data_IF_632569702543
#
_entry.id   IF_632569702543
#
_cell.length_a   1.000
_cell.length_b   1.000
_cell.length_c   1.000
_cell.angle_alpha   90.00
_cell.angle_beta   90.00
_cell.angle_gamma   90.00
#
_symmetry.space_group_name_H-M   'P 1'
#
loop_
_entity.id
_entity.type
_entity.pdbx_description
1 polymer ?
#
# COMPACT_ATOMS: atom_id res chain seq x y z
N UNK A 1 -11.16 -15.29 -6.78
CA UNK A 1 -10.73 -16.31 -8.22
C UNK A 1 -10.30 -17.63 -8.37
N UNK A 2 -10.90 -18.19 -7.96
CA UNK A 2 -10.27 -19.86 -8.08
C UNK A 2 -10.23 -20.85 -9.52
N UNK A 3 -8.63 -20.82 -9.71
CA UNK A 3 -8.69 -21.87 -11.21
C UNK A 3 -8.58 -23.32 -10.62
N UNK A 4 -9.92 -23.86 -10.71
CA UNK A 4 -9.99 -25.23 -10.96
C UNK A 4 -9.31 -26.24 -11.82
N UNK A 5 -8.48 -26.06 -12.37
CA UNK A 5 -7.81 -27.57 -12.97
C UNK A 5 -8.10 -28.82 -12.57
N UNK A 6 -9.25 -29.53 -13.24
CA UNK A 6 -9.19 -30.64 -12.72
C UNK A 6 -9.07 -31.85 -14.02
N UNK A 7 -8.02 -32.22 -14.34
CA UNK A 7 -7.03 -33.51 -14.64
C UNK A 7 -7.99 -34.33 -14.45
N UNK A 8 -8.44 -34.91 -15.55
CA UNK A 8 -9.38 -36.25 -15.58
C UNK A 8 -8.24 -37.16 -16.61
N UNK A 9 -7.26 -37.75 -16.53
CA UNK A 9 -6.69 -38.18 -17.57
C UNK A 9 -7.98 -39.75 -17.94
N UNK A 10 -8.63 -38.84 -18.62
CA UNK A 10 -9.02 -40.35 -19.69
C UNK A 10 -7.64 -41.04 -20.76
N UNK A 11 -7.43 -42.15 -20.13
CA UNK A 11 -6.78 -43.07 -21.38
C UNK A 11 -7.23 -42.93 -22.83
N UNK A 12 -6.82 -42.16 -23.75
CA UNK A 12 -6.77 -41.77 -25.36
C UNK A 12 -6.32 -43.05 -25.76
N UNK A 13 -6.93 -43.80 -26.43
CA UNK A 13 -6.43 -44.71 -27.52
C UNK A 13 -5.74 -43.93 -28.47
N UNK A 14 -4.57 -44.12 -28.76
CA UNK A 14 -3.83 -43.32 -29.58
C UNK A 14 -4.51 -43.92 -31.16
N UNK A 15 -5.04 -42.77 -31.81
CA UNK A 15 -5.95 -42.87 -33.00
C UNK A 15 -4.25 -42.37 -34.26
N UNK A 16 -3.70 -42.85 -34.37
CA UNK A 16 -2.40 -43.18 -35.41
C UNK A 16 -2.94 -43.37 -36.79
N UNK A 17 -3.34 -42.90 -37.54
CA UNK A 17 -3.92 -42.91 -38.74
C UNK A 17 -2.40 -42.96 -39.79
N UNK A 18 -2.54 -44.48 -39.57
CA UNK A 18 -0.83 -45.07 -40.02
C UNK A 18 -1.72 -45.53 -41.61
N UNK A 19 -1.05 -44.51 -42.76
CA UNK A 19 -1.05 -44.83 -44.29
C UNK A 19 -1.10 -46.63 -44.41
N UNK A 20 -1.57 -47.21 -45.03
CA UNK A 20 -1.69 -48.57 -45.29
C UNK A 20 -1.02 -48.65 -46.70
N UNK A 21 0.37 -49.40 -47.00
CA UNK A 21 0.69 -49.76 -47.89
C UNK A 21 0.22 -50.93 -48.87
N UNK A 22 -0.46 -50.10 -50.11
CA UNK A 22 -1.27 -51.47 -50.40
C UNK A 22 -0.34 -52.20 -51.34
N UNK A 23 -0.11 -53.93 -51.30
CA UNK A 23 -0.07 -54.86 -52.03
C UNK A 23 0.15 -56.10 -50.60
N UNK A 24 -1.29 -56.52 -50.98
CA UNK A 24 -1.00 -58.59 -50.19
C UNK A 24 -1.79 -58.90 -51.34
N UNK A 25 -1.00 -60.04 -51.99
CA UNK A 25 -2.33 -60.68 -52.98
C UNK A 25 -2.88 -61.83 -52.15
N UNK A 26 -4.29 -61.55 -52.74
CA UNK A 26 -5.53 -62.00 -52.27
C UNK A 26 -5.11 -63.89 -52.62
N UNK A 27 -4.18 -64.41 -51.84
CA UNK A 27 -5.11 -66.07 -52.53
C UNK A 27 -5.39 -66.11 -50.50
N UNK A 28 -6.70 -66.80 -50.68
CA UNK A 28 -7.79 -67.06 -49.79
C UNK A 28 -7.47 -68.22 -48.76
N UNK A 29 -6.69 -68.82 -47.97
CA UNK A 29 -6.93 -70.16 -47.19
C UNK A 29 -8.05 -69.85 -45.90
N UNK A 30 -8.84 -70.46 -46.16
CA UNK A 30 -10.43 -70.56 -45.29
C UNK A 30 -9.20 -71.29 -44.09
N UNK A 31 -9.22 -70.73 -42.86
CA UNK A 31 -8.71 -71.12 -41.70
C UNK A 31 -9.03 -70.30 -40.46
N UNK A 32 -9.61 -71.01 -39.56
CA UNK A 32 -10.87 -70.04 -38.52
C UNK A 32 -10.13 -70.21 -37.81
N UNK A 33 -8.68 -70.31 -37.55
CA UNK A 33 -8.04 -69.75 -36.25
C UNK A 33 -7.74 -68.43 -36.17
N UNK A 34 -7.75 -67.42 -35.49
CA UNK A 34 -6.99 -66.54 -35.69
C UNK A 34 -5.62 -66.81 -34.15
N UNK A 35 -5.17 -66.79 -35.52
CA UNK A 35 -3.60 -67.14 -34.26
C UNK A 35 -3.25 -65.63 -33.69
N UNK A 36 -3.22 -65.70 -32.22
CA UNK A 36 -3.18 -64.59 -31.45
C UNK A 36 -1.43 -64.12 -31.72
N UNK A 37 -1.61 -63.72 -33.01
CA UNK A 37 -0.05 -62.95 -33.78
C UNK A 37 0.89 -62.43 -32.45
N UNK A 38 1.70 -63.31 -32.31
CA UNK A 38 2.83 -62.13 -31.10
C UNK A 38 3.48 -60.75 -32.25
N UNK A 39 3.81 -59.85 -31.22
CA UNK A 39 4.27 -58.39 -32.47
C UNK A 39 5.29 -59.05 -32.99
N UNK A 40 4.87 -58.63 -34.58
CA UNK A 40 6.15 -59.31 -35.25
C UNK A 40 7.33 -58.57 -35.22
N UNK A 41 8.71 -59.43 -35.29
CA UNK A 41 9.73 -58.56 -35.38
C UNK A 41 9.97 -57.25 -36.42
N UNK A 42 9.31 -56.77 -37.36
CA UNK A 42 9.30 -55.86 -38.08
C UNK A 42 8.60 -54.50 -37.30
N UNK A 43 7.71 -54.67 -36.03
CA UNK A 43 7.11 -53.65 -35.38
C UNK A 43 7.98 -53.07 -34.41
N UNK A 44 8.22 -52.23 -34.55
CA UNK A 44 9.19 -50.88 -33.45
C UNK A 44 8.91 -51.30 -31.78
N UNK A 45 7.76 -52.50 -31.38
CA UNK A 45 7.66 -52.59 -30.21
C UNK A 45 8.12 -54.36 -29.89
N UNK A 46 8.88 -54.93 -31.07
CA UNK A 46 9.23 -55.96 -30.62
C UNK A 46 10.19 -56.07 -29.56
N UNK A 47 11.00 -55.23 -29.81
CA UNK A 47 12.00 -55.24 -28.67
C UNK A 47 11.49 -53.62 -27.55
N UNK A 48 11.34 -53.39 -26.59
CA UNK A 48 10.62 -52.07 -25.89
C UNK A 48 11.89 -51.99 -25.16
N UNK A 49 12.59 -51.03 -25.69
CA UNK A 49 13.99 -50.05 -25.31
C UNK A 49 13.30 -49.29 -24.47
N UNK A 50 13.22 -49.11 -23.30
CA UNK A 50 12.80 -48.03 -22.77
C UNK A 50 13.50 -46.72 -22.49
N UNK A 51 13.00 -45.29 -22.88
CA UNK A 51 13.65 -44.39 -23.09
C UNK A 51 13.94 -43.50 -21.48
N UNK A 52 15.73 -42.94 -21.05
CA UNK A 52 16.01 -42.15 -20.16
C UNK A 52 15.02 -41.27 -19.94
N UNK A 53 15.05 -40.52 -18.84
CA UNK A 53 14.07 -39.39 -18.21
C UNK A 53 14.53 -38.06 -19.07
N UNK A 54 13.60 -37.21 -19.24
CA UNK A 54 14.35 -36.02 -20.35
C UNK A 54 15.15 -36.26 -21.48
N UNK A 55 14.71 -37.53 -22.10
CA UNK A 55 15.49 -37.08 -23.38
C UNK A 55 14.82 -36.67 -24.48
N UNK A 56 15.91 -35.89 -25.30
CA UNK A 56 15.50 -35.09 -26.41
C UNK A 56 14.21 -35.38 -27.49
N UNK A 57 14.15 -36.70 -27.36
CA UNK A 57 13.24 -37.12 -28.18
C UNK A 57 11.85 -37.41 -27.37
N UNK A 58 11.75 -36.83 -26.34
CA UNK A 58 10.33 -36.80 -25.69
C UNK A 58 9.94 -35.16 -25.13
N UNK A 59 10.96 -34.18 -25.96
CA UNK A 59 10.78 -33.12 -25.63
C UNK A 59 10.07 -32.46 -26.95
N UNK A 60 9.17 -33.07 -27.78
CA UNK A 60 7.92 -32.85 -28.92
C UNK A 60 6.63 -32.02 -28.51
N UNK A 61 6.77 -30.97 -28.46
CA UNK A 61 5.79 -30.22 -27.90
C UNK A 61 4.45 -30.94 -28.85
N UNK A 62 3.27 -31.14 -28.13
CA UNK A 62 2.03 -31.60 -28.37
C UNK A 62 1.32 -30.57 -29.34
N UNK A 63 0.91 -30.72 -30.00
CA UNK A 63 0.04 -29.43 -30.87
C UNK A 63 -1.34 -29.13 -29.56
N UNK A 64 -1.28 -28.09 -29.83
CA UNK A 64 -2.50 -27.50 -28.94
C UNK A 64 -4.02 -27.78 -29.58
N UNK A 65 -4.31 -28.61 -28.97
CA UNK A 65 -6.30 -29.37 -29.50
C UNK A 65 -6.91 -28.12 -28.86
N UNK A 66 -7.95 -27.95 -29.89
CA UNK A 66 -9.36 -26.79 -29.96
C UNK A 66 -10.79 -27.59 -28.90
N UNK A 67 -11.11 -26.61 -28.85
CA UNK A 67 -12.14 -27.16 -27.91
C UNK A 67 -12.13 -27.41 -26.38
N UNK A 68 -13.25 -27.42 -26.31
CA UNK A 68 -13.21 -28.60 -24.59
C UNK A 68 -14.98 -29.04 -24.62
N UNK A 69 -14.73 -29.78 -23.82
CA UNK A 69 -15.53 -30.72 -23.75
C UNK A 69 -16.45 -30.38 -22.19
N UNK A 70 -17.75 -30.74 -22.25
CA UNK A 70 -18.82 -30.67 -20.43
C UNK A 70 -18.04 -31.40 -19.57
N UNK A 71 -17.99 -30.21 -18.85
CA UNK A 71 -17.32 -30.90 -17.08
C UNK A 71 -18.96 -31.82 -16.84
N UNK A 72 -18.58 -32.96 -16.36
CA UNK A 72 -19.14 -33.61 -15.73
C UNK A 72 -19.48 -33.10 -14.11
N UNK A 73 -21.47 -33.18 -13.96
CA UNK A 73 -21.57 -33.03 -12.64
C UNK A 73 -21.17 -33.89 -11.97
N UNK A 74 -21.21 -33.04 -10.47
CA UNK A 74 -20.69 -33.77 -9.41
C UNK A 74 -21.97 -34.17 -8.62
N UNK A 75 -21.47 -35.99 -8.43
CA UNK A 75 -22.82 -36.56 -8.02
C UNK A 75 -22.74 -36.51 -6.55
N UNK A 76 -21.55 -36.61 -5.84
CA UNK A 76 -21.76 -36.83 -4.64
C UNK A 76 -20.95 -35.22 -4.12
N UNK A 77 -21.72 -33.98 -3.85
CA UNK A 77 -21.40 -32.72 -2.98
C UNK A 77 -20.32 -32.93 -1.33
N UNK A 78 -20.05 -32.45 -1.31
CA UNK A 78 -19.40 -32.09 0.08
C UNK A 78 -20.19 -32.16 1.32
N UNK A 79 -21.48 -31.46 1.12
CA UNK A 79 -22.44 -31.74 1.92
C UNK A 79 -23.25 -33.20 2.29
N UNK A 80 -23.27 -33.77 1.28
CA UNK A 80 -24.14 -35.05 1.31
C UNK A 80 -23.08 -36.35 1.75
N UNK A 81 -21.63 -35.87 1.36
CA UNK A 81 -20.49 -36.82 1.75
C UNK A 81 -20.78 -38.31 0.86
N UNK A 82 -21.08 -39.38 1.47
CA UNK A 82 -21.40 -40.98 1.06
C UNK A 82 -22.43 -41.39 1.08
N UNK A 83 -23.69 -40.52 1.86
CA UNK A 83 -25.35 -40.56 1.89
C UNK A 83 -25.57 -41.60 0.62
N UNK A 84 -25.55 -41.33 -0.35
CA UNK A 84 -25.77 -41.84 -1.81
C UNK A 84 -24.81 -43.22 -2.43
N UNK A 85 -23.99 -43.44 -1.35
CA UNK A 85 -22.95 -44.73 -1.55
C UNK A 85 -23.81 -45.90 -0.82
N UNK A 86 -24.27 -45.07 0.33
CA UNK A 86 -24.66 -46.21 1.50
C UNK A 86 -25.74 -47.44 0.81
N UNK A 87 -25.82 -48.21 1.52
CA UNK A 87 -26.52 -49.33 1.17
C UNK A 87 -28.16 -48.94 1.65
N UNK A 88 -28.49 -48.53 2.65
CA UNK A 88 -29.76 -47.72 3.01
C UNK A 88 -30.02 -46.59 1.57
N UNK A 89 -29.71 -46.37 1.34
CA UNK A 89 -30.04 -45.10 0.36
C UNK A 89 -30.58 -46.20 -1.19
N UNK A 90 -29.88 -47.23 -1.51
CA UNK A 90 -30.68 -48.02 -2.49
C UNK A 90 -31.79 -48.52 -1.84
N UNK A 91 -31.30 -49.18 -0.71
CA UNK A 91 -33.06 -49.70 -0.42
C UNK A 91 -34.01 -48.75 -0.56
N UNK A 92 -34.06 -47.31 0.31
CA UNK A 92 -34.53 -46.57 0.17
C UNK A 92 -35.26 -46.03 -1.39
N UNK A 93 -34.58 -45.85 -2.30
CA UNK A 93 -34.70 -44.92 -3.31
C UNK A 93 -35.15 -46.20 -4.86
N UNK A 94 -34.45 -47.71 -4.41
CA UNK A 94 -34.68 -48.29 -5.48
C UNK A 94 -35.50 -49.97 -4.81
N UNK A 95 -36.40 -49.69 -3.87
CA UNK A 95 -37.00 -50.61 -3.40
C UNK A 95 -37.57 -51.71 -3.89
N UNK A 96 -37.36 -52.71 -3.28
CA UNK A 96 -37.95 -54.33 -4.18
C UNK A 96 -39.28 -54.59 -4.23
N UNK A 97 -40.20 -55.35 -4.57
CA UNK A 97 -41.64 -55.26 -4.76
C UNK A 97 -41.94 -56.40 -3.87
N UNK A 98 -42.93 -55.49 -3.00
CA UNK A 98 -43.06 -55.98 -1.47
C UNK A 98 -44.67 -56.88 -1.79
N UNK A 99 -45.60 -56.36 -2.88
CA UNK A 99 -47.23 -57.33 -3.67
C UNK A 99 -46.37 -58.88 -3.38
N UNK A 100 -48.09 -59.13 -2.90
CA UNK A 100 -47.54 -60.64 -3.59
C UNK A 100 -47.80 -61.71 -4.87
N UNK A 101 -48.62 -60.42 -5.72
CA UNK A 101 -48.55 -60.22 -7.17
C UNK A 101 -47.45 -60.29 -7.84
N UNK A 102 -46.35 -59.62 -7.24
CA UNK A 102 -45.01 -59.58 -7.57
C UNK A 102 -44.03 -60.72 -7.79
N UNK A 103 -43.96 -60.88 -6.40
CA UNK A 103 -43.53 -62.38 -6.13
C UNK A 103 -44.19 -63.87 -6.99
N UNK A 104 -44.85 -64.24 -7.48
CA UNK A 104 -45.39 -64.75 -8.84
C UNK A 104 -44.60 -64.14 -9.49
N UNK A 105 -44.04 -65.45 -11.14
CA UNK A 105 -43.52 -65.09 -12.06
C UNK A 105 -44.15 -64.59 -13.27
N UNK A 106 -43.62 -63.52 -13.89
CA UNK A 106 -44.32 -62.79 -14.92
C UNK A 106 -44.69 -64.09 -15.72
N UNK A 107 -45.54 -63.62 -17.03
CA UNK A 107 -45.65 -64.65 -18.07
C UNK A 107 -44.66 -63.92 -19.40
N UNK A 108 -43.82 -65.36 -20.16
CA UNK A 108 -43.15 -65.03 -20.53
C UNK A 108 -43.48 -64.84 -21.56
N UNK A 109 -42.26 -63.55 -22.30
CA UNK A 109 -42.40 -62.60 -23.15
C UNK A 109 -44.12 -61.43 -22.85
N UNK A 110 -44.62 -61.50 -21.72
CA UNK A 110 -45.26 -60.55 -21.02
C UNK A 110 -44.13 -59.08 -21.32
N UNK A 111 -45.28 -57.93 -21.03
CA UNK A 111 -45.13 -56.55 -21.18
C UNK A 111 -44.46 -56.28 -19.52
N UNK A 112 -45.44 -57.57 -18.57
CA UNK A 112 -45.34 -57.15 -17.14
C UNK A 112 -43.64 -58.29 -16.57
N UNK A 113 -43.15 -58.79 -17.50
CA UNK A 113 -41.53 -59.19 -17.61
C UNK A 113 -40.84 -58.54 -17.78
N UNK A 114 -40.83 -57.93 -18.91
CA UNK A 114 -40.50 -56.97 -19.74
C UNK A 114 -39.96 -55.44 -18.64
N UNK A 115 -40.58 -55.16 -18.01
CA UNK A 115 -40.33 -54.44 -17.07
C UNK A 115 -40.04 -54.96 -15.70
N UNK A 116 -40.61 -56.04 -15.28
CA UNK A 116 -39.67 -56.26 -13.64
C UNK A 116 -37.92 -56.67 -14.31
N UNK A 117 -37.92 -57.42 -15.38
CA UNK A 117 -36.36 -57.17 -15.87
C UNK A 117 -35.74 -56.15 -16.06
N UNK A 118 -36.53 -55.46 -16.74
CA UNK A 118 -36.13 -53.15 -16.51
C UNK A 118 -35.46 -52.88 -15.50
N UNK A 119 -36.88 -53.38 -14.51
CA UNK A 119 -36.37 -52.74 -13.12
C UNK A 119 -35.07 -53.35 -12.08
N UNK A 120 -35.24 -54.74 -12.46
CA UNK A 120 -33.48 -55.21 -11.78
C UNK A 120 -32.30 -54.65 -12.69
N UNK A 121 -32.31 -54.48 -13.71
CA UNK A 121 -31.14 -54.10 -14.32
C UNK A 121 -30.65 -52.37 -13.94
N UNK A 122 -32.17 -51.69 -13.96
CA UNK A 122 -31.71 -50.20 -13.32
C UNK A 122 -31.54 -50.41 -12.30
N UNK A 123 -31.84 -51.18 -10.93
CA UNK A 123 -31.33 -51.16 -9.55
C UNK A 123 -30.43 -51.64 -9.65
N UNK A 124 -29.61 -52.62 -10.24
CA UNK A 124 -28.03 -53.21 -10.26
C UNK A 124 -27.08 -52.33 -10.67
N UNK A 125 -27.77 -51.93 -12.05
CA UNK A 125 -26.90 -50.59 -12.43
C UNK A 125 -26.70 -49.72 -11.35
N UNK A 126 -27.50 -48.79 -10.88
CA UNK A 126 -27.67 -48.04 -9.71
C UNK A 126 -26.72 -48.29 -8.61
N UNK A 127 -26.89 -49.68 -7.81
CA UNK A 127 -26.21 -49.83 -6.85
C UNK A 127 -24.56 -50.04 -7.35
N UNK A 128 -24.56 -50.70 -8.53
CA UNK A 128 -22.66 -50.30 -9.03
C UNK A 128 -22.60 -49.25 -9.37
N UNK A 129 -23.29 -48.45 -9.60
CA UNK A 129 -22.67 -46.68 -10.86
C UNK A 129 -22.16 -46.05 -9.24
N UNK A 130 -23.53 -46.22 -8.35
CA UNK A 130 -23.30 -45.41 -7.04
C UNK A 130 -21.48 -45.79 -6.24
N UNK A 131 -21.36 -46.57 -6.12
CA UNK A 131 -20.32 -47.72 -5.88
C UNK A 131 -19.20 -47.35 -6.20
N UNK A 132 -19.11 -46.94 -7.51
CA UNK A 132 -17.86 -47.03 -8.73
C UNK A 132 -17.45 -45.60 -8.37
N UNK A 133 -18.50 -44.67 -8.54
CA UNK A 133 -18.33 -43.31 -8.80
C UNK A 133 -17.72 -42.60 -7.53
N UNK A 134 -18.52 -43.29 -6.39
CA UNK A 134 -18.07 -43.13 -4.97
C UNK A 134 -16.23 -43.49 -4.67
N UNK A 135 -15.70 -44.68 -5.13
CA UNK A 135 -14.37 -45.18 -5.11
C UNK A 135 -13.52 -44.42 -6.17
N UNK A 136 -14.08 -43.83 -6.91
CA UNK A 136 -13.34 -42.98 -8.08
C UNK A 136 -13.13 -41.78 -7.38
N UNK A 137 -13.95 -41.15 -7.06
CA UNK A 137 -14.26 -39.66 -6.18
C UNK A 137 -12.97 -40.08 -4.99
N UNK A 138 -13.38 -41.19 -4.25
CA UNK A 138 -12.08 -41.16 -3.19
C UNK A 138 -10.89 -41.24 -3.66
N UNK A 139 -10.46 -42.68 -4.19
CA UNK A 139 -9.10 -42.57 -4.76
C UNK A 139 -8.22 -40.92 -5.26
N UNK A 140 -9.47 -40.64 -6.07
CA UNK A 140 -8.79 -39.22 -6.97
C UNK A 140 -8.45 -38.03 -5.82
N UNK A 141 -9.58 -38.07 -4.28
CA UNK A 141 -9.30 -37.30 -3.28
C UNK A 141 -7.76 -37.46 -2.54
N UNK A 142 -7.93 -38.57 -2.40
CA UNK A 142 -6.42 -39.05 -1.72
C UNK A 142 -5.16 -39.09 -2.90
N UNK A 143 -5.15 -38.94 -3.78
CA UNK A 143 -4.06 -38.81 -4.91
C UNK A 143 -3.47 -37.40 -5.21
N UNK A 144 -4.53 -36.58 -4.56
CA UNK A 144 -4.55 -35.19 -4.61
C UNK A 144 -4.23 -34.50 -3.40
N UNK A 145 -4.73 -35.12 -2.31
CA UNK A 145 -4.30 -34.46 -1.18
C UNK A 145 -2.84 -35.36 -0.75
N UNK A 146 -2.26 -36.31 -1.21
CA UNK A 146 -1.29 -36.46 -0.95
C UNK A 146 0.18 -36.01 -1.27
N UNK A 147 -0.36 -35.61 -2.97
CA UNK A 147 0.81 -35.09 -3.42
C UNK A 147 0.30 -33.04 -2.84
N UNK A 148 -0.29 -32.79 -2.65
CA UNK A 148 -0.65 -31.29 -1.88
C UNK A 148 0.48 -31.41 -0.73
N UNK A 149 -0.14 -32.27 0.06
CA UNK A 149 0.43 -32.46 1.76
C UNK A 149 2.21 -32.45 1.64
N UNK A 150 2.86 -33.53 0.20
CA UNK A 150 4.18 -33.72 0.07
C UNK A 150 4.16 -32.08 -0.08
N UNK A 151 3.91 -31.67 -1.41
CA UNK A 151 3.94 -30.20 -1.87
C UNK A 151 4.09 -29.46 -0.96
N UNK A 152 3.65 -29.19 0.41
CA UNK A 152 3.54 -28.10 1.24
C UNK A 152 4.62 -28.66 2.32
N UNK A 153 4.73 -30.03 2.92
CA UNK A 153 6.06 -30.05 3.94
C UNK A 153 7.29 -29.70 2.49
N UNK A 154 7.92 -29.80 1.63
CA UNK A 154 8.39 -29.51 0.87
C UNK A 154 8.84 -27.96 1.00
N UNK A 155 7.86 -27.70 0.51
CA UNK A 155 7.96 -25.62 0.77
C UNK A 155 8.02 -25.18 2.39
N UNK A 156 7.50 -25.81 3.02
CA UNK A 156 8.26 -25.25 4.40
C UNK A 156 8.95 -25.51 4.86
N UNK A 157 9.66 -27.02 4.28
CA UNK A 157 11.09 -27.18 4.64
C UNK A 157 11.76 -26.22 4.05
N UNK A 158 11.99 -26.20 3.27
CA UNK A 158 12.79 -25.43 2.03
C UNK A 158 12.61 -23.83 2.71
N UNK A 159 11.85 -23.20 2.92
CA UNK A 159 11.38 -22.25 3.67
C UNK A 159 12.26 -21.28 4.91
N UNK A 160 12.12 -22.96 5.70
CA UNK A 160 12.61 -22.89 7.47
C UNK A 160 14.23 -23.57 7.24
N UNK A 161 14.38 -23.98 5.95
CA UNK A 161 16.01 -24.07 5.76
C UNK A 161 16.72 -23.34 6.17
N UNK A 162 18.16 -23.33 6.66
CA UNK A 162 19.18 -22.84 7.42
C UNK A 162 20.23 -22.21 5.47
N UNK A 163 20.44 -21.38 5.80
CA UNK A 163 21.11 -20.48 4.55
C UNK A 163 22.68 -21.09 4.31
N UNK A 164 23.02 -21.31 3.22
CA UNK A 164 24.02 -22.17 3.00
C UNK A 164 25.41 -21.44 3.17
N UNK A 165 26.32 -22.47 4.03
CA UNK A 165 27.60 -22.16 4.85
C UNK A 165 28.49 -21.36 4.21
N UNK A 166 28.39 -21.38 2.44
CA UNK A 166 29.27 -20.53 1.85
C UNK A 166 28.83 -19.18 2.21
N UNK A 167 27.76 -19.30 1.50
CA UNK A 167 26.66 -17.60 1.46
C UNK A 167 27.11 -16.77 3.02
N UNK A 168 27.25 -17.77 3.80
CA UNK A 168 27.16 -17.32 5.51
C UNK A 168 28.56 -16.64 5.95
N UNK A 169 30.02 -17.90 5.31
CA UNK A 169 30.79 -16.94 5.48
C UNK A 169 31.35 -16.20 4.10
N UNK A 170 30.68 -16.07 3.32
CA UNK A 170 31.25 -14.85 2.29
C UNK A 170 30.57 -13.56 2.25
N UNK A 171 29.36 -13.27 2.96
CA UNK A 171 28.34 -12.42 3.09
C UNK A 171 29.25 -11.48 3.75
N UNK A 172 28.97 -9.85 3.62
CA UNK A 172 29.36 -8.38 4.47
C UNK A 172 29.01 -8.60 5.69
N UNK A 173 29.65 -7.96 6.35
CA UNK A 173 29.05 -8.01 7.75
C UNK A 173 28.33 -7.34 7.73
N UNK A 174 27.17 -7.21 8.16
CA UNK A 174 25.70 -5.75 9.20
C UNK A 174 25.99 -5.97 10.70
N UNK A 175 26.25 -4.59 11.11
CA UNK A 175 26.02 -4.32 12.58
C UNK A 175 24.86 -5.00 13.30
N UNK A 176 25.01 -5.89 14.23
CA UNK A 176 23.25 -6.38 14.79
C UNK A 176 22.62 -5.55 15.05
N UNK A 177 23.08 -3.97 15.23
CA UNK A 177 22.37 -3.02 15.65
C UNK A 177 21.19 -2.62 14.82
N UNK A 178 21.95 -2.43 13.50
CA UNK A 178 21.83 -1.91 12.36
C UNK A 178 20.49 -2.76 11.78
N UNK A 179 20.87 -4.41 11.65
CA UNK A 179 19.64 -5.33 11.13
C UNK A 179 18.74 -5.78 12.23
N UNK A 180 18.87 -5.40 13.66
CA UNK A 180 17.39 -5.72 14.30
C UNK A 180 16.94 -4.94 15.15
N UNK A 181 18.17 -3.46 14.63
CA UNK A 181 16.50 -2.82 15.81
C UNK A 181 15.72 -1.98 14.60
N UNK A 182 14.86 -2.40 14.49
CA UNK A 182 13.51 -2.16 13.66
C UNK A 182 12.52 -0.94 14.61
N UNK A 183 12.34 -1.22 15.77
CA UNK A 183 11.41 -0.40 16.65
C UNK A 183 12.69 0.74 17.56
N UNK A 184 12.03 1.88 17.28
CA UNK A 184 12.29 2.85 17.95
C UNK A 184 11.43 3.32 19.08
N UNK A 185 11.90 2.63 20.13
CA UNK A 185 11.41 2.99 21.33
C UNK A 185 11.29 4.75 21.98
N UNK A 186 10.05 4.90 22.64
CA UNK A 186 10.49 6.02 23.27
C UNK A 186 11.13 6.46 24.29
N UNK A 187 11.49 7.58 24.07
CA UNK A 187 12.85 8.19 25.06
C UNK A 187 12.43 8.10 26.38
N UNK A 188 13.12 7.57 27.31
CA UNK A 188 12.33 7.42 28.86
C UNK A 188 13.01 8.35 29.21
N UNK A 189 13.30 9.73 29.22
CA UNK A 189 13.28 10.80 29.35
C UNK A 189 12.38 11.98 29.15
N UNK A 190 11.53 11.43 27.74
CA UNK A 190 10.52 12.21 27.04
C UNK A 190 9.45 13.46 28.04
N UNK A 191 9.02 12.82 29.53
CA UNK A 191 8.07 14.19 30.12
C UNK A 191 9.27 15.05 30.69
N UNK A 192 10.54 14.83 31.41
CA UNK A 192 11.17 15.41 31.94
C UNK A 192 11.80 16.74 30.57
N UNK A 193 12.32 16.45 29.33
CA UNK A 193 12.26 17.19 28.22
C UNK A 193 11.08 17.83 28.50
N UNK A 194 9.98 17.74 28.36
CA UNK A 194 8.52 18.15 27.97
C UNK A 194 8.38 19.35 28.94
N UNK A 195 8.75 18.91 30.34
CA UNK A 195 8.95 20.09 31.23
C UNK A 195 9.51 21.39 31.38
N UNK A 196 11.31 20.68 30.72
CA UNK A 196 11.93 21.79 30.88
C UNK A 196 11.80 22.52 29.41
N UNK A 197 10.96 21.93 28.40
CA UNK A 197 10.33 22.77 26.81
C UNK A 197 9.37 23.98 27.83
N UNK A 198 8.75 22.96 28.30
CA UNK A 198 7.36 24.07 29.09
C UNK A 198 7.70 25.62 29.43
N UNK A 199 9.02 25.33 30.20
CA UNK A 199 9.08 26.14 31.25
C UNK A 199 10.34 27.38 30.46
N UNK A 200 10.70 27.05 28.91
CA UNK A 200 11.30 27.85 28.46
C UNK A 200 10.49 28.69 27.45
N UNK A 201 9.17 27.90 27.17
CA UNK A 201 8.74 28.41 26.55
C UNK A 201 7.67 29.70 27.08
N UNK A 202 7.32 29.31 28.30
CA UNK A 202 6.71 30.32 29.38
C UNK A 202 7.97 31.74 29.34
N UNK A 203 8.90 31.24 29.71
CA UNK A 203 10.41 32.33 29.77
C UNK A 203 9.83 33.34 28.43
N UNK A 204 10.03 32.53 27.18
CA UNK A 204 9.65 33.44 25.86
C UNK A 204 8.30 34.26 25.68
N UNK A 205 7.74 33.49 26.26
CA UNK A 205 5.75 34.33 26.58
C UNK A 205 6.10 35.46 27.35
N UNK A 206 6.99 35.78 28.40
CA UNK A 206 6.68 36.68 29.13
C UNK A 206 7.57 37.80 29.08
N UNK A 207 8.84 37.16 28.08
CA UNK A 207 9.85 38.48 27.51
C UNK A 207 9.07 39.13 26.51
N UNK A 208 8.20 38.32 25.89
CA UNK A 208 6.87 38.76 24.83
C UNK A 208 5.68 40.07 24.93
N UNK A 209 5.70 39.70 26.30
CA UNK A 209 4.38 40.41 27.34
C UNK A 209 5.36 41.46 27.58
N UNK A 210 6.68 41.60 28.50
CA UNK A 210 7.22 42.66 28.55
C UNK A 210 7.19 43.67 27.67
N UNK A 211 8.23 43.07 26.47
CA UNK A 211 7.93 43.81 24.82
C UNK A 211 6.84 44.67 24.64
N UNK A 212 5.84 43.54 25.13
CA UNK A 212 4.48 44.88 24.43
C UNK A 212 4.05 45.88 25.49
N UNK A 213 4.03 45.65 26.54
CA UNK A 213 4.25 46.40 27.66
C UNK A 213 4.89 47.74 27.52
N UNK A 214 6.48 47.64 27.65
CA UNK A 214 7.04 48.37 26.74
C UNK A 214 6.67 49.26 25.92
N UNK A 215 6.38 48.87 24.53
CA UNK A 215 6.01 49.43 23.37
C UNK A 215 4.70 50.34 23.92
N UNK A 216 3.79 49.56 25.02
CA UNK A 216 2.32 50.50 25.07
C UNK A 216 2.81 52.10 25.81
N UNK A 217 3.74 51.47 26.91
CA UNK A 217 4.29 52.75 27.76
C UNK A 217 4.76 53.98 26.71
N UNK A 218 5.58 53.60 26.10
CA UNK A 218 6.10 54.45 24.58
C UNK A 218 4.88 55.39 23.85
N UNK A 219 4.09 54.31 23.88
CA UNK A 219 2.88 55.12 22.99
C UNK A 219 2.03 55.74 24.42
N UNK A 220 1.91 55.33 24.88
CA UNK A 220 1.02 56.34 26.56
C UNK A 220 2.16 58.12 26.95
N UNK A 221 2.91 57.44 26.79
CA UNK A 221 3.82 59.02 27.02
C UNK A 221 4.00 59.75 25.18
N UNK A 222 3.90 59.06 24.65
CA UNK A 222 3.70 60.21 23.24
C UNK A 222 2.24 60.43 22.86
N UNK A 223 1.22 59.78 23.85
CA UNK A 223 -0.20 60.57 23.56
C UNK A 223 -0.06 61.90 24.20
N UNK A 224 0.84 62.35 24.93
CA UNK A 224 0.58 63.75 25.12
C UNK A 224 0.60 64.57 24.15
N UNK A 225 1.12 63.96 23.02
CA UNK A 225 1.18 65.28 21.36
C UNK A 225 0.16 64.79 20.89
N UNK A 226 -0.30 63.88 20.60
CA UNK A 226 -1.79 63.59 19.74
C UNK A 226 -2.76 64.77 20.60
N UNK A 227 -3.33 64.94 18.66
CA UNK A 227 -4.72 65.46 18.83
C UNK A 227 -5.71 64.56 18.56
N UNK A 228 -6.54 64.57 20.34
CA UNK A 228 -7.64 63.99 20.31
C UNK A 228 -9.35 64.87 20.14
N UNK A 229 -8.69 66.21 20.30
CA UNK A 229 -10.15 66.89 20.37
C UNK A 229 -10.04 67.88 19.42
N UNK A 230 -11.63 68.16 18.67
CA UNK A 230 -11.68 69.51 18.03
C UNK A 230 -11.17 70.66 18.54
N UNK A 231 -10.86 70.52 19.97
CA UNK A 231 -10.70 72.35 20.66
C UNK A 231 -8.86 71.97 20.34
N UNK A 232 -8.51 71.08 20.58
CA UNK A 232 -6.80 71.00 20.77
C UNK A 232 -6.59 71.52 19.41
N UNK A 233 -7.34 70.55 18.32
CA UNK A 233 -6.96 71.15 16.72
C UNK A 233 -6.98 72.04 16.23
N UNK A 234 -8.19 73.01 17.34
CA UNK A 234 -8.18 74.78 16.49
C UNK A 234 -7.08 75.30 17.54
N UNK A 235 -6.81 75.11 18.35
CA UNK A 235 -5.68 75.72 18.95
C UNK A 235 -4.05 75.13 18.63
N UNK A 236 -3.64 74.39 17.94
CA UNK A 236 -2.61 74.41 17.03
C UNK A 236 -2.58 74.64 15.48
N UNK A 237 -3.82 74.49 15.16
CA UNK A 237 -3.99 75.23 13.58
C UNK A 237 -3.74 76.81 14.11
N UNK A 238 -4.28 77.57 14.70
CA UNK A 238 -4.05 78.94 15.38
C UNK A 238 -2.66 79.16 15.52
N UNK A 239 -2.01 78.27 16.18
CA UNK A 239 -0.45 78.33 16.63
C UNK A 239 0.49 78.31 15.66
N UNK A 240 0.00 77.09 14.65
CA UNK A 240 0.85 76.14 13.25
C UNK A 240 1.02 77.33 11.95
N UNK A 241 -0.47 78.06 11.85
CA UNK A 241 -0.54 78.51 10.48
C UNK A 241 -1.20 80.14 11.39
N UNK A 242 -0.03 81.05 12.49
CA UNK A 242 -0.75 81.47 12.38
C UNK A 242 0.59 83.29 11.51
N UNK A 243 0.03 84.10 10.68
CA UNK A 243 0.98 84.59 9.97
C UNK A 243 2.31 85.15 10.72
N UNK A 244 2.54 85.28 12.09
CA UNK A 244 3.41 85.43 12.77
C UNK A 244 4.46 84.09 13.01
N UNK A 245 4.03 83.27 12.92
CA UNK A 245 4.70 81.78 12.96
C UNK A 245 6.50 81.78 12.64
N UNK A 246 6.35 81.84 11.12
CA UNK A 246 7.86 81.49 11.15
C UNK A 246 8.42 82.11 11.16
N UNK A 247 8.34 83.78 11.23
CA UNK A 247 9.08 84.93 11.71
C UNK A 247 9.45 85.13 13.27
N UNK A 248 8.44 84.40 14.11
CA UNK A 248 8.48 84.29 15.63
C UNK A 248 9.94 83.18 15.37
N UNK A 249 9.96 81.98 14.66
CA UNK A 249 10.69 80.83 14.57
C UNK A 249 12.13 81.06 14.04
N UNK A 250 12.08 81.54 12.95
CA UNK A 250 13.48 81.90 12.32
C UNK A 250 14.26 83.00 13.37
N UNK A 251 15.70 82.28 13.35
CA UNK A 251 16.61 82.83 14.37
C UNK A 251 17.80 83.72 13.33
N UNK A 252 17.74 83.92 12.12
CA UNK A 252 18.17 85.06 11.52
C UNK A 252 17.70 86.57 11.55
N UNK A 253 18.64 87.13 11.67
CA UNK A 253 18.65 89.07 12.16
C UNK A 253 18.59 89.60 10.66
N UNK A 254 18.56 88.44 9.23
CA UNK A 254 18.98 89.31 8.33
C UNK A 254 17.63 88.79 7.20
N UNK A 255 17.19 88.12 7.17
CA UNK A 255 15.83 88.17 6.61
C UNK A 255 14.58 87.64 6.81
N UNK A 256 13.69 88.02 6.37
CA UNK A 256 12.07 87.31 7.36
C UNK A 256 12.22 85.82 6.35
N UNK A 257 12.12 85.09 7.48
CA UNK A 257 12.10 83.99 7.36
C UNK A 257 9.93 83.56 7.05
N UNK A 258 9.82 83.37 5.54
CA UNK A 258 8.50 82.90 5.42
C UNK A 258 7.90 81.44 5.09
N UNK A 259 9.07 80.76 4.99
CA UNK A 259 8.87 79.11 4.35
C UNK A 259 9.79 78.34 5.41
N UNK A 260 9.21 77.09 5.45
CA UNK A 260 9.55 76.14 6.64
C UNK A 260 10.80 75.63 6.13
N UNK A 261 11.84 75.99 5.25
CA UNK A 261 12.81 75.74 4.54
C UNK A 261 14.29 76.90 4.92
N UNK A 262 13.48 78.10 5.43
CA UNK A 262 14.39 79.45 5.79
C UNK A 262 14.51 78.73 7.07
N UNK A 263 13.64 78.66 8.32
CA UNK A 263 13.34 78.42 9.29
C UNK A 263 14.32 76.80 9.90
N UNK A 264 13.91 75.56 9.08
CA UNK A 264 14.47 74.22 9.40
C UNK A 264 15.68 74.02 8.65
N UNK A 265 15.93 74.72 7.28
CA UNK A 265 16.84 74.36 6.41
C UNK A 265 16.63 73.56 5.43
N UNK A 266 17.37 72.99 4.32
CA UNK A 266 17.20 71.85 3.41
C UNK A 266 16.44 70.39 4.45
N UNK A 267 15.72 69.98 3.90
CA UNK A 267 15.84 68.17 4.70
C UNK A 267 16.98 67.45 4.74
N UNK A 268 17.10 66.71 5.99
CA UNK A 268 18.39 65.99 5.98
C UNK A 268 18.33 64.90 4.16
N UNK A 269 19.35 65.06 3.59
CA UNK A 269 19.49 63.70 2.66
C UNK A 269 20.41 63.00 3.37
N UNK A 270 21.07 61.91 2.46
CA UNK A 270 21.69 60.97 3.26
C UNK A 270 23.20 61.64 2.77
N UNK A 271 23.40 62.36 2.26
CA UNK A 271 24.77 63.07 2.62
C UNK A 271 24.52 63.79 4.14
N UNK A 272 23.92 64.69 4.18
CA UNK A 272 24.15 65.43 5.53
C UNK A 272 24.11 64.28 7.00
N UNK A 273 23.06 63.13 6.99
CA UNK A 273 22.57 61.93 7.92
C UNK A 273 24.53 60.98 7.69
N UNK A 274 25.07 60.91 6.79
CA UNK A 274 26.19 60.80 6.64
C UNK A 274 27.36 61.52 7.27
N UNK A 275 27.14 62.66 7.08
CA UNK A 275 28.16 64.25 7.75
C UNK A 275 28.18 63.73 9.32
N UNK A 276 27.03 63.73 9.52
CA UNK A 276 26.36 63.85 10.74
C UNK A 276 26.89 62.36 11.39
N UNK A 277 27.02 61.43 10.90
CA UNK A 277 27.45 60.03 11.31
C UNK A 277 29.31 60.14 11.22
N UNK A 278 29.35 60.40 10.16
CA UNK A 278 31.04 60.90 10.31
C UNK A 278 31.90 62.13 10.68
N UNK A 279 30.94 62.86 11.61
CA UNK A 279 31.55 63.91 11.98
C UNK A 279 31.86 64.77 11.42
N UNK A 280 31.63 65.39 10.33
CA UNK A 280 32.14 66.18 9.42
C UNK A 280 31.23 67.60 9.14
N UNK A 281 30.19 67.80 10.31
CA UNK A 281 29.49 68.93 10.05
C UNK A 281 30.27 70.14 10.12
N UNK A 282 29.94 71.30 9.19
CA UNK A 282 31.01 72.58 8.72
C UNK A 282 30.27 73.49 9.60
N UNK A 283 28.89 73.55 10.43
CA UNK A 283 28.51 74.58 11.69
C UNK A 283 28.83 74.40 12.33
N UNK A 284 29.68 75.03 13.25
CA UNK A 284 30.48 75.63 14.87
C UNK A 284 29.54 75.61 15.76
N UNK A 285 28.61 75.67 15.63
CA UNK A 285 27.46 76.19 16.61
C UNK A 285 26.10 75.12 16.43
N UNK A 286 26.11 74.00 15.49
CA UNK A 286 25.78 72.67 15.97
C UNK A 286 26.32 71.65 15.94
N UNK A 287 27.84 72.07 15.52
CA UNK A 287 28.99 71.20 16.26
C UNK A 287 28.96 70.63 17.48
N UNK A 288 28.74 71.40 18.75
CA UNK A 288 29.34 71.53 20.14
C UNK A 288 28.12 71.53 20.74
N UNK A 289 26.18 71.86 20.59
CA UNK A 289 25.49 71.27 20.75
C UNK A 289 25.26 69.95 20.79
N UNK A 290 24.88 69.43 19.29
CA UNK A 290 24.99 68.31 19.01
C UNK A 290 25.29 66.67 19.63
N UNK A 291 26.79 67.06 20.23
CA UNK A 291 27.14 65.71 20.78
C UNK A 291 26.82 65.68 22.06
N UNK A 292 26.54 66.60 22.70
CA UNK A 292 26.42 66.52 24.62
C UNK A 292 24.37 66.23 24.36
N UNK A 293 23.99 66.77 23.49
CA UNK A 293 22.52 66.32 23.65
C UNK A 293 21.94 64.67 22.96
N UNK A 294 22.89 64.44 21.76
CA UNK A 294 22.51 63.14 21.57
C UNK A 294 23.52 62.34 22.30
N UNK A 295 24.31 62.14 23.40
CA UNK A 295 24.79 61.07 24.23
C UNK A 295 23.95 61.51 25.69
N UNK A 296 23.56 62.74 25.76
CA UNK A 296 22.21 62.53 26.98
C UNK A 296 21.11 61.70 26.54
N UNK A 297 20.87 61.87 25.43
CA UNK A 297 19.42 60.87 24.99
C UNK A 297 19.94 59.64 24.35
N UNK A 298 20.76 59.26 24.13
CA UNK A 298 21.57 57.73 24.44
C UNK A 298 21.35 57.73 25.45
N UNK A 299 21.83 57.88 26.52
CA UNK A 299 22.20 57.55 27.86
C UNK A 299 20.77 57.80 28.83
N UNK A 300 19.76 58.36 27.87
CA UNK A 300 18.48 58.36 28.74
C UNK A 300 17.50 56.97 27.85
N UNK A 301 17.71 56.90 26.65
CA UNK A 301 16.94 56.01 25.85
C UNK A 301 17.94 54.43 26.66
N UNK A 302 19.08 54.36 26.48
CA UNK A 302 19.69 52.85 27.41
C UNK A 302 19.01 52.84 28.54
N UNK A 303 18.98 53.53 28.97
CA UNK A 303 18.18 54.35 30.64
C UNK A 303 17.44 53.37 30.95
N UNK A 304 16.38 54.00 30.20
CA UNK A 304 15.34 53.59 29.87
C UNK A 304 14.57 52.23 29.64
N UNK A 305 15.62 51.20 28.68
CA UNK A 305 15.27 50.37 28.07
C UNK A 305 15.77 49.26 29.03
N UNK A 306 17.12 49.69 29.97
CA UNK A 306 16.86 48.66 30.79
C UNK A 306 16.08 48.48 32.00
N UNK A 307 15.62 50.06 32.25
CA UNK A 307 14.76 49.86 33.67
C UNK A 307 13.27 49.67 33.28
N UNK A 308 13.33 49.78 32.31
CA UNK A 308 11.14 49.13 31.47
C UNK A 308 10.63 50.36 32.28
N UNK A 309 11.40 51.73 32.27
CA UNK A 309 10.60 52.70 32.87
C UNK A 309 11.00 53.98 31.41
N UNK A 310 10.08 54.80 31.31
CA UNK A 310 10.26 56.19 30.78
C UNK A 310 10.63 57.23 31.58
N UNK A 311 11.86 57.72 31.62
CA UNK A 311 11.86 58.87 32.74
C UNK A 311 11.45 60.10 31.83
N UNK A 312 10.95 61.11 33.03
CA UNK A 312 10.82 62.82 31.93
C UNK A 312 12.01 63.65 31.98
#
# INVERSE_FOLDING_TARGET
MSSRCSCARLTRLPTVIAARPTNINLTRPFSTTTAKLNVPPESPRWIQVPTPPQSQSSEEKPPVVKGTLPTPRDVFPRKEADRKAQPEYLKETARLPTNKASKKPAPPGSRLEHRRRMADARRENLGVALQGLYKRKQERVEAETTVRERRLRDHQRAAVAPERWDDRLTRSSVLSSLAKTTAVQPDPERYARAEQSKARTAQLAQQKSEAKQDALMELYINASKFIVTEEELGKELDKLFSEDFWKRQGKSMAHDADNAWDVWGQPPTVQTMLDEMMRKQQRAIDFQQSEQDRTVKRQKTIAEELTGGKME
#
